data_IF_183081724410
#
_entry.id   IF_183081724410
#
_cell.length_a   1.000
_cell.length_b   1.000
_cell.length_c   1.000
_cell.angle_alpha   90.00
_cell.angle_beta   90.00
_cell.angle_gamma   90.00
#
_symmetry.space_group_name_H-M   'P 1'
#
loop_
_entity.id
_entity.type
_entity.pdbx_description
1 polymer ?
#
# COMPACT_ATOMS: atom_id res chain seq x y z
N UNK A 1 17.56 26.20 4.63
CA UNK A 1 17.54 24.48 4.39
C UNK A 1 18.51 23.52 4.88
N UNK A 2 17.68 23.03 6.02
CA UNK A 2 18.91 22.37 6.71
C UNK A 2 19.08 21.10 6.37
N UNK A 3 20.17 20.07 6.79
CA UNK A 3 20.97 19.17 5.90
C UNK A 3 19.77 18.22 6.23
N UNK A 4 19.39 18.32 7.73
CA UNK A 4 18.85 17.05 8.46
C UNK A 4 17.53 16.84 7.88
N UNK A 5 16.44 17.33 7.20
CA UNK A 5 15.03 16.91 5.73
C UNK A 5 16.01 16.12 5.01
N UNK A 6 17.17 16.25 4.73
CA UNK A 6 17.15 15.30 3.33
C UNK A 6 18.01 13.80 3.83
N UNK A 7 18.10 13.63 5.20
CA UNK A 7 18.47 12.62 5.84
C UNK A 7 17.03 11.64 6.31
N UNK A 8 16.01 12.46 6.35
CA UNK A 8 14.87 11.39 6.74
C UNK A 8 14.35 10.87 5.40
N UNK A 9 14.12 12.02 4.74
CA UNK A 9 13.62 11.46 3.50
C UNK A 9 14.63 10.28 2.52
N UNK A 10 15.88 9.84 2.85
CA UNK A 10 17.40 9.15 2.37
C UNK A 10 16.58 7.68 3.50
N UNK A 11 16.42 7.69 4.29
CA UNK A 11 16.32 6.63 5.53
C UNK A 11 14.92 5.95 4.90
N UNK A 12 13.74 7.03 4.55
CA UNK A 12 12.26 6.35 4.29
C UNK A 12 12.48 5.58 2.60
N UNK A 13 13.26 5.80 2.13
CA UNK A 13 13.68 5.16 0.69
C UNK A 13 14.07 3.71 0.13
N UNK A 14 14.51 3.27 0.99
CA UNK A 14 15.56 2.23 1.33
C UNK A 14 15.52 0.92 2.01
N UNK A 15 13.76 0.91 2.06
CA UNK A 15 13.50 -0.21 3.17
C UNK A 15 13.03 -1.44 1.87
N UNK A 16 13.31 -1.13 0.43
CA UNK A 16 12.81 -2.22 -0.89
C UNK A 16 14.45 -3.12 -1.25
N UNK A 17 14.70 -4.20 -0.52
CA UNK A 17 15.53 -4.66 -0.22
C UNK A 17 15.15 -6.15 0.42
N UNK A 18 14.08 -6.20 0.71
CA UNK A 18 13.72 -7.99 1.38
C UNK A 18 12.84 -8.19 0.00
N UNK A 19 13.65 -9.06 -0.69
CA UNK A 19 13.22 -10.08 -1.59
C UNK A 19 13.27 -11.32 -0.83
N UNK A 20 11.81 -11.12 0.20
CA UNK A 20 11.45 -12.45 0.89
C UNK A 20 10.56 -12.73 -0.18
N UNK A 21 10.90 -13.38 -0.99
CA UNK A 21 10.28 -14.71 -1.76
C UNK A 21 9.44 -15.33 -1.16
N UNK A 22 8.51 -14.82 -0.22
CA UNK A 22 7.23 -15.30 -0.10
C UNK A 22 6.54 -15.46 -1.64
N UNK A 23 6.59 -16.70 -2.37
CA UNK A 23 5.73 -17.38 -3.41
C UNK A 23 4.24 -17.04 -3.27
N UNK A 24 4.01 -15.87 -3.91
CA UNK A 24 2.45 -15.63 -3.50
C UNK A 24 1.72 -16.96 -4.20
N UNK A 25 0.59 -17.42 -3.99
CA UNK A 25 -0.09 -18.26 -4.25
C UNK A 25 -1.46 -17.80 -4.82
N UNK A 26 -1.95 -16.64 -4.45
CA UNK A 26 -3.31 -16.50 -4.81
C UNK A 26 -3.47 -15.02 -5.02
N UNK A 27 -3.97 -14.20 -5.94
CA UNK A 27 -5.13 -13.65 -6.55
C UNK A 27 -5.17 -12.10 -5.69
N UNK A 28 -5.25 -10.78 -5.95
CA UNK A 28 -5.15 -9.57 -5.22
C UNK A 28 -5.88 -8.99 -6.34
N UNK A 29 -6.98 -8.53 -5.52
CA UNK A 29 -8.46 -7.71 -6.15
C UNK A 29 -8.29 -6.28 -6.21
N UNK A 30 -8.78 -5.41 -7.17
CA UNK A 30 -8.77 -3.87 -7.27
C UNK A 30 -8.43 -3.32 -5.90
N UNK A 31 -7.37 -2.60 -5.90
CA UNK A 31 -7.07 -1.35 -4.99
C UNK A 31 -7.59 0.18 -5.60
N UNK A 32 -7.74 1.07 -4.96
CA UNK A 32 -7.78 2.42 -5.47
C UNK A 32 -6.58 3.55 -4.89
N UNK A 33 -5.89 3.59 -6.30
CA UNK A 33 -4.73 4.54 -5.64
C UNK A 33 -4.76 5.50 -6.15
N UNK A 34 -4.39 7.08 -5.03
CA UNK A 34 -3.61 7.77 -5.78
C UNK A 34 -2.85 8.46 -6.50
N UNK A 35 -3.11 9.30 -7.60
CA UNK A 35 -2.00 9.66 -8.54
C UNK A 35 -0.65 10.23 -7.91
N UNK A 36 0.48 10.02 -7.66
CA UNK A 36 1.37 9.95 -7.21
C UNK A 36 1.84 11.73 -7.32
N UNK A 37 1.99 12.44 -6.70
CA UNK A 37 3.00 13.63 -6.62
C UNK A 37 4.25 13.67 -7.67
N UNK A 38 4.24 14.07 -8.42
CA UNK A 38 5.14 14.69 -8.95
C UNK A 38 7.06 14.84 -8.73
N UNK A 39 6.56 15.56 -6.94
CA UNK A 39 7.20 15.26 -6.04
C UNK A 39 7.92 13.96 -5.94
N UNK A 40 6.79 13.36 -5.44
CA UNK A 40 7.03 11.69 -4.71
C UNK A 40 8.10 11.00 -6.17
N UNK A 41 7.27 11.36 -7.42
CA UNK A 41 8.14 10.26 -8.73
C UNK A 41 9.22 10.78 -8.88
N UNK A 42 9.36 12.28 -8.78
CA UNK A 42 11.00 12.75 -9.17
C UNK A 42 12.03 12.46 -7.87
N UNK A 43 11.92 12.21 -6.44
CA UNK A 43 12.40 12.00 -5.47
C UNK A 43 12.14 10.44 -5.23
N UNK A 44 11.78 9.47 -5.72
CA UNK A 44 11.65 7.85 -6.27
C UNK A 44 12.83 8.14 -7.05
N UNK A 45 12.72 8.59 -8.32
CA UNK A 45 14.34 8.36 -9.45
C UNK A 45 14.86 8.89 -8.85
N UNK A 46 15.34 9.62 -8.03
CA UNK A 46 16.65 10.23 -7.62
C UNK A 46 17.21 8.79 -6.94
N UNK A 47 16.42 8.50 -5.71
CA UNK A 47 16.71 7.13 -4.82
C UNK A 47 17.57 6.42 -5.20
N UNK A 48 16.77 5.81 -6.85
CA UNK A 48 17.04 4.70 -7.45
C UNK A 48 18.76 5.05 -8.34
N UNK A 49 18.46 6.22 -8.65
CA UNK A 49 20.28 6.70 -9.22
C UNK A 49 20.89 6.61 -8.19
N UNK A 50 20.63 6.75 -6.78
CA UNK A 50 21.54 7.08 -6.05
C UNK A 50 22.27 5.68 -4.80
N UNK A 51 20.73 4.61 -5.07
CA UNK A 51 21.04 3.19 -4.69
C UNK A 51 21.59 2.65 -5.03
N UNK A 52 21.44 2.77 -6.86
CA UNK A 52 22.37 2.31 -7.49
C UNK A 52 24.07 2.09 -8.13
N UNK A 53 24.69 3.38 -6.70
CA UNK A 53 25.98 4.19 -6.99
C UNK A 53 26.70 3.57 -5.84
N UNK A 54 25.98 3.33 -4.74
CA UNK A 54 26.54 2.90 -3.09
C UNK A 54 26.61 1.89 -3.00
N UNK A 55 27.91 1.36 -2.43
CA UNK A 55 28.02 0.52 -1.75
C UNK A 55 27.80 0.32 -0.08
N UNK A 56 27.22 1.49 0.64
CA UNK A 56 27.04 1.86 1.90
C UNK A 56 25.22 1.56 2.26
N UNK A 57 24.30 1.62 0.62
CA UNK A 57 23.13 0.84 0.84
C UNK A 57 22.60 -0.65 1.51
N UNK A 58 23.64 -1.46 1.94
CA UNK A 58 23.66 -2.79 2.30
C UNK A 58 23.70 -3.22 3.93
N UNK A 59 23.94 -1.54 4.71
CA UNK A 59 24.05 -1.30 6.02
C UNK A 59 23.09 -0.60 6.74
N UNK A 60 22.01 -0.40 6.17
CA UNK A 60 21.45 1.03 7.08
C UNK A 60 20.07 0.28 7.24
N UNK A 61 19.56 -1.41 7.12
CA UNK A 61 18.41 -1.74 7.84
C UNK A 61 18.32 -2.72 8.96
N UNK A 62 19.35 -2.56 9.84
CA UNK A 62 19.49 -3.56 10.78
C UNK A 62 18.35 -3.71 11.66
N UNK A 63 17.60 -2.63 12.12
CA UNK A 63 16.88 -2.19 12.76
C UNK A 63 15.70 -0.78 12.48
N UNK A 64 15.40 -0.84 11.21
CA UNK A 64 13.51 0.05 11.12
C UNK A 64 12.48 -0.84 11.33
N UNK A 65 12.35 -0.36 12.66
CA UNK A 65 10.81 -0.84 13.40
C UNK A 65 9.83 -0.29 13.02
N UNK A 66 8.59 -0.41 12.08
CA UNK A 66 7.34 0.53 12.12
C UNK A 66 6.16 0.28 12.88
N UNK A 67 5.74 1.14 13.47
CA UNK A 67 5.05 0.76 14.71
C UNK A 67 3.57 0.93 14.27
N UNK A 68 2.77 -0.23 14.67
CA UNK A 68 1.51 -0.03 13.65
C UNK A 68 0.06 0.24 14.97
N UNK A 69 -0.88 1.19 14.88
CA UNK A 69 -2.05 1.37 15.19
C UNK A 69 -2.63 0.77 13.97
N UNK A 70 -3.80 -0.49 14.55
CA UNK A 70 -4.57 -0.42 14.37
C UNK A 70 -6.00 -0.32 15.21
N UNK A 71 -6.89 0.24 13.54
CA UNK A 71 -7.76 0.85 14.04
C UNK A 71 -9.23 0.65 13.54
N UNK A 72 -10.03 -0.75 14.24
CA UNK A 72 -11.39 -1.57 14.04
C UNK A 72 -12.36 -0.21 14.09
N UNK A 73 -12.99 0.08 12.83
CA UNK A 73 -14.10 1.14 12.81
C UNK A 73 -15.53 0.27 12.17
N UNK A 74 -16.25 -0.13 12.88
CA UNK A 74 -17.56 -1.03 12.85
C UNK A 74 -18.71 -0.46 12.59
N UNK A 75 -19.76 -0.61 11.78
CA UNK A 75 -21.29 -0.88 12.09
C UNK A 75 -21.72 -1.81 12.84
N UNK A 76 -21.13 -3.03 12.74
CA UNK A 76 -21.79 -4.07 13.88
C UNK A 76 -20.74 -5.35 13.64
N UNK A 77 -20.93 -6.29 14.78
CA UNK A 77 -19.76 -7.26 14.99
C UNK A 77 -19.62 -8.57 14.20
N UNK A 78 -19.44 -7.90 12.62
CA UNK A 78 -18.95 -8.72 11.73
C UNK A 78 -18.47 -8.04 10.63
N UNK A 79 -17.69 -9.46 9.85
CA UNK A 79 -16.07 -8.47 9.12
C UNK A 79 -16.84 -7.28 7.48
N UNK A 80 -18.32 -7.96 7.46
CA UNK A 80 -19.36 -7.05 6.52
C UNK A 80 -19.89 -5.38 7.09
N UNK A 81 -20.02 -5.64 8.25
CA UNK A 81 -19.75 -4.29 9.29
C UNK A 81 -18.38 -3.76 9.68
N UNK A 82 -17.19 -4.20 9.43
CA UNK A 82 -16.11 -3.88 9.50
C UNK A 82 -15.28 -4.10 10.95
N UNK A 83 -16.10 -5.27 11.06
CA UNK A 83 -15.44 -5.79 12.50
C UNK A 83 -14.13 -6.61 12.54
N UNK A 84 -13.33 -6.73 13.26
CA UNK A 84 -11.83 -7.89 13.16
C UNK A 84 -11.85 -7.87 14.40
N UNK A 85 -11.28 -9.23 14.75
CA UNK A 85 -11.24 -9.58 16.24
C UNK A 85 -9.48 -10.12 16.25
N UNK A 86 -9.07 -10.49 15.36
CA UNK A 86 -7.89 -11.17 15.13
C UNK A 86 -6.99 -10.96 13.85
N UNK A 87 -5.31 -9.93 14.71
CA UNK A 87 -4.51 -9.84 13.66
C UNK A 87 -3.42 -10.63 13.99
N UNK A 88 -2.98 -11.24 12.71
CA UNK A 88 -2.04 -12.52 12.07
C UNK A 88 -0.71 -11.48 12.06
N UNK A 89 0.09 -11.37 12.02
CA UNK A 89 1.02 -10.92 11.47
C UNK A 89 1.90 -11.57 10.32
N UNK A 90 2.03 -11.02 9.04
CA UNK A 90 3.16 -11.31 8.08
C UNK A 90 4.19 -10.50 7.44
N UNK A 91 5.37 -11.12 8.48
CA UNK A 91 6.37 -10.61 6.96
C UNK A 91 7.43 -8.86 7.37
N UNK A 92 8.45 -8.60 7.50
CA UNK A 92 9.33 -7.30 7.65
C UNK A 92 8.82 -6.78 8.94
N UNK A 93 9.44 -5.91 9.90
CA UNK A 93 9.43 -5.79 11.58
C UNK A 93 8.40 -4.08 12.14
N UNK A 94 7.48 -5.09 11.83
CA UNK A 94 5.80 -4.12 12.06
C UNK A 94 5.84 -4.75 13.55
N UNK A 95 5.71 -3.86 14.56
CA UNK A 95 5.48 -3.75 15.77
C UNK A 95 3.94 -3.45 16.03
N UNK A 96 3.32 -4.25 16.41
CA UNK A 96 1.89 -3.92 16.80
C UNK A 96 1.98 -2.88 18.22
N UNK A 97 1.36 -1.98 17.99
CA UNK A 97 1.55 -0.85 19.23
C UNK A 97 0.38 -0.66 19.54
N UNK A 98 -0.68 -0.62 18.96
CA UNK A 98 -2.31 -0.55 19.83
C UNK A 98 -3.00 -1.17 18.93
N UNK A 99 -4.45 -1.27 19.26
CA UNK A 99 -5.66 -2.20 19.15
C UNK A 99 -6.72 -0.96 19.05
N UNK A 100 -7.36 -0.47 18.21
CA UNK A 100 -8.89 0.11 18.68
C UNK A 100 -9.69 0.24 18.40
N UNK A 101 -11.05 0.05 18.65
CA UNK A 101 -12.21 -0.44 18.02
C UNK A 101 -13.31 0.92 18.40
N UNK A 102 -13.41 1.52 17.33
CA UNK A 102 -14.69 2.41 17.20
C UNK A 102 -15.78 2.01 16.15
N UNK A 103 -17.33 2.21 17.23
CA UNK A 103 -18.07 2.15 16.53
C UNK A 103 -18.37 3.52 15.71
N UNK A 104 -18.81 3.77 14.43
CA UNK A 104 -19.29 4.83 14.04
C UNK A 104 -19.54 3.97 12.36
N UNK A 105 -21.05 4.54 12.23
CA UNK A 105 -21.68 3.93 11.06
C UNK A 105 -20.88 4.71 9.56
N UNK A 106 -20.46 5.82 9.80
CA UNK A 106 -20.38 6.61 8.58
C UNK A 106 -18.99 6.62 7.78
N UNK A 107 -17.94 6.07 9.21
CA UNK A 107 -17.04 5.54 9.03
C UNK A 107 -16.62 4.18 8.75
N UNK A 108 -17.17 3.25 9.37
CA UNK A 108 -17.56 2.09 8.70
C UNK A 108 -18.12 2.00 7.08
N UNK A 109 -18.76 2.82 7.04
CA UNK A 109 -18.72 2.62 5.46
C UNK A 109 -17.66 3.73 4.55
N UNK A 110 -17.10 4.24 4.89
CA UNK A 110 -15.88 4.75 4.62
C UNK A 110 -16.22 6.36 4.40
N UNK A 111 -17.04 7.34 4.84
CA UNK A 111 -17.49 8.45 4.72
C UNK A 111 -16.92 9.34 5.82
N UNK A 112 -16.94 10.15 5.22
CA UNK A 112 -15.56 11.33 6.23
C UNK A 112 -14.52 10.95 6.83
N UNK A 113 -13.82 10.14 6.13
CA UNK A 113 -12.15 9.66 6.06
C UNK A 113 -10.99 11.11 7.11
N UNK A 114 -11.18 12.26 6.51
CA UNK A 114 -10.63 12.72 6.89
C UNK A 114 -10.69 13.52 8.89
N UNK A 115 -12.18 13.12 8.74
CA UNK A 115 -12.57 13.52 10.26
C UNK A 115 -12.43 12.18 11.16
N UNK A 116 -12.43 11.33 10.81
CA UNK A 116 -12.00 9.71 10.83
C UNK A 116 -10.87 9.43 11.43
N UNK A 117 -10.12 9.97 10.58
CA UNK A 117 -8.43 9.64 10.56
C UNK A 117 -7.96 11.00 11.49
N UNK A 118 -8.95 12.27 11.62
CA UNK A 118 -8.57 13.17 12.03
C UNK A 118 -8.51 12.27 13.98
N UNK A 119 -9.75 11.96 14.30
CA UNK A 119 -9.84 11.28 15.95
C UNK A 119 -9.09 10.45 16.26
N UNK A 120 -9.14 9.49 15.14
CA UNK A 120 -8.12 8.00 15.56
C UNK A 120 -6.50 7.79 15.48
N UNK A 121 -5.90 8.74 14.06
CA UNK A 121 -4.96 8.36 14.31
C UNK A 121 -4.26 8.62 15.31
N UNK A 122 -3.16 8.00 15.38
CA UNK A 122 -1.39 7.81 16.36
C UNK A 122 -0.64 7.74 16.06
N UNK A 123 0.51 8.23 17.08
CA UNK A 123 1.55 8.11 16.50
C UNK A 123 2.34 9.46 16.17
N UNK A 124 3.33 9.47 15.38
CA UNK A 124 4.05 10.40 14.16
C UNK A 124 4.20 9.64 13.06
N UNK A 125 4.91 10.82 11.83
CA UNK A 125 4.74 9.97 10.23
C UNK A 125 5.85 8.81 10.07
N UNK A 126 6.48 8.29 11.45
CA UNK A 126 7.19 6.87 10.45
C UNK A 126 5.89 6.14 11.49
N UNK A 127 4.87 6.12 12.38
CA UNK A 127 3.76 5.17 12.33
C UNK A 127 3.00 4.84 11.36
N UNK A 128 3.39 3.84 11.24
CA UNK A 128 1.65 3.43 10.25
C UNK A 128 0.24 3.22 11.01
N UNK A 129 -1.05 4.03 10.47
CA UNK A 129 -1.89 3.31 10.86
C UNK A 129 -3.19 3.08 10.25
N UNK A 130 -3.04 1.66 10.29
CA UNK A 130 -3.95 0.64 9.66
C UNK A 130 -6.10 0.91 9.98
N UNK A 131 -6.41 1.24 9.37
CA UNK A 131 -8.06 1.18 9.17
C UNK A 131 -8.79 -0.15 8.54
N UNK A 132 -9.81 -0.52 9.45
CA UNK A 132 -10.37 -1.48 9.10
C UNK A 132 -11.49 -1.08 9.25
N UNK A 133 -12.14 -1.28 7.53
CA UNK A 133 -13.84 -0.44 7.27
C UNK A 133 -14.83 -1.45 6.77
N UNK A 134 -15.82 -1.50 6.78
CA UNK A 134 -16.95 -1.79 5.77
C UNK A 134 -16.84 -2.24 4.71
N UNK A 135 -16.69 -1.09 3.69
CA UNK A 135 -16.38 -0.57 2.44
C UNK A 135 -16.46 0.48 2.43
N UNK A 136 -15.74 0.73 0.98
CA UNK A 136 -15.93 2.27 0.26
C UNK A 136 -17.43 2.46 0.15
N UNK A 137 -17.69 3.99 -0.16
CA UNK A 137 -18.18 4.45 -0.68
C UNK A 137 -18.62 4.72 -2.30
N UNK A 138 -19.74 4.05 -2.88
CA UNK A 138 -20.09 3.92 -4.21
C UNK A 138 -19.80 2.45 -4.66
N UNK A 139 -19.62 1.69 -4.08
CA UNK A 139 -19.19 0.07 -4.77
C UNK A 139 -20.88 -0.30 -5.07
N UNK A 140 -21.77 -0.02 -4.71
CA UNK A 140 -23.42 -0.08 -4.93
C UNK A 140 -23.67 0.02 -6.31
N UNK A 141 -23.65 0.26 -7.18
CA UNK A 141 -23.99 0.58 -8.81
C UNK A 141 -23.24 0.44 -10.07
N UNK A 142 -21.79 0.58 -10.26
CA UNK A 142 -21.71 0.28 -12.05
C UNK A 142 -20.27 0.64 -12.07
N UNK A 143 -18.94 -0.08 -10.64
CA UNK A 143 -17.54 -0.31 -10.67
C UNK A 143 -16.80 -1.26 -10.28
N UNK A 144 -15.66 -1.78 -10.23
CA UNK A 144 -14.83 -3.01 -9.66
C UNK A 144 -14.85 -2.08 -8.16
N UNK A 145 -15.33 -3.37 -7.17
CA UNK A 145 -14.86 -3.30 -5.70
C UNK A 145 -13.54 -2.47 -5.10
N UNK A 146 -13.28 -1.68 -4.93
CA UNK A 146 -11.87 -1.22 -4.50
C UNK A 146 -12.43 -2.02 -2.56
N UNK A 147 -10.76 -2.51 -2.21
CA UNK A 147 -10.42 -3.36 -1.39
C UNK A 147 -9.67 -2.85 -0.42
N UNK A 148 -9.16 -1.75 -0.96
CA UNK A 148 -7.69 -1.07 -0.19
C UNK A 148 -7.41 0.37 -0.51
N UNK A 149 -6.89 1.25 -0.19
CA UNK A 149 -6.54 3.05 -0.50
C UNK A 149 -5.25 3.24 0.89
N UNK A 150 -4.14 3.76 0.20
CA UNK A 150 -3.06 3.83 1.01
C UNK A 150 -2.41 5.30 0.31
N UNK A 151 -1.84 5.75 1.11
CA UNK A 151 -0.98 7.30 0.70
C UNK A 151 0.30 7.26 0.86
N UNK A 152 0.73 7.19 -0.55
CA UNK A 152 2.31 7.56 -0.48
C UNK A 152 2.52 8.48 0.48
N UNK A 153 4.27 8.01 0.79
CA UNK A 153 5.31 8.65 1.04
C UNK A 153 5.00 10.35 0.74
N UNK A 154 5.16 11.65 1.42
CA UNK A 154 5.56 12.71 0.65
C UNK A 154 6.81 13.50 1.51
N UNK A 155 7.91 13.41 0.38
CA UNK A 155 9.20 13.39 0.72
C UNK A 155 9.40 14.91 1.19
N UNK A 156 8.68 15.63 1.60
CA UNK A 156 8.47 17.23 2.15
C UNK A 156 7.95 17.53 3.61
N UNK A 157 8.02 18.82 4.03
CA UNK A 157 7.39 18.89 5.29
C UNK A 157 5.25 19.00 5.09
N UNK A 158 5.13 17.92 5.56
CA UNK A 158 3.72 17.88 5.51
C UNK A 158 2.50 18.50 5.88
N UNK A 159 1.73 19.26 5.28
CA UNK A 159 0.88 19.81 5.86
C UNK A 159 -0.20 19.02 6.67
N UNK A 160 -0.98 19.63 7.69
CA UNK A 160 -1.82 19.18 8.43
C UNK A 160 -2.93 18.00 7.78
N UNK A 161 -3.42 18.69 7.37
CA UNK A 161 -4.37 17.34 6.52
C UNK A 161 -3.23 16.37 5.78
N UNK A 162 -2.48 16.50 5.15
CA UNK A 162 -1.46 14.98 4.32
C UNK A 162 -1.33 14.23 5.53
N UNK A 163 -0.91 15.09 7.21
CA UNK A 163 -0.36 14.25 8.01
C UNK A 163 -2.11 13.32 8.96
N UNK A 164 -2.63 14.19 8.82
CA UNK A 164 -4.26 13.44 9.20
C UNK A 164 -4.33 12.01 8.36
N UNK A 165 -4.14 12.45 7.26
CA UNK A 165 -5.21 11.61 6.12
C UNK A 165 -3.83 10.74 5.57
N UNK A 166 -2.23 10.46 6.15
CA UNK A 166 -1.79 9.54 5.93
C UNK A 166 -2.10 8.20 6.27
N UNK A 167 -1.44 6.59 5.97
CA UNK A 167 -2.14 5.62 6.85
C UNK A 167 -3.18 5.02 5.51
N UNK A 168 -3.21 3.75 6.16
CA UNK A 168 -4.03 2.92 5.43
C UNK A 168 -5.80 2.28 5.62
N UNK A 169 -6.09 2.41 4.29
CA UNK A 169 -7.59 1.44 4.97
C UNK A 169 -8.27 0.36 3.98
N UNK A 170 -8.37 -0.43 4.51
CA UNK A 170 -8.67 -2.05 3.76
C UNK A 170 -9.75 -2.32 4.52
N UNK A 171 -10.76 -3.09 3.83
CA UNK A 171 -11.90 -3.49 4.04
C UNK A 171 -11.99 -5.06 4.79
N UNK A 172 -12.22 -5.14 6.00
CA UNK A 172 -12.43 -5.97 6.60
C UNK A 172 -12.83 -6.83 6.92
N UNK A 173 -13.10 -7.65 5.63
CA UNK A 173 -13.46 -8.86 5.00
C UNK A 173 -12.27 -9.06 3.88
N UNK A 174 -11.17 -8.46 3.91
CA UNK A 174 -10.04 -8.71 3.05
C UNK A 174 -8.96 -9.50 4.51
N UNK A 175 -9.30 -9.25 5.59
CA UNK A 175 -9.08 -9.95 6.64
C UNK A 175 -8.38 -12.01 6.33
N UNK A 176 -8.07 -12.50 6.53
CA UNK A 176 -7.55 -13.95 6.47
C UNK A 176 -8.40 -14.46 7.57
N UNK A 177 -9.20 -15.48 7.61
CA UNK A 177 -10.26 -16.22 8.56
C UNK A 177 -11.51 -15.50 9.22
N UNK A 178 -11.72 -14.16 9.08
CA UNK A 178 -13.01 -13.75 9.14
C UNK A 178 -14.45 -13.74 8.42
N UNK A 179 -15.43 -14.17 8.74
CA UNK A 179 -16.60 -14.26 8.34
C UNK A 179 -16.93 -13.35 7.14
N UNK A 180 -17.13 -13.87 5.99
CA UNK A 180 -17.94 -13.61 4.70
C UNK A 180 -16.35 -12.91 3.84
N UNK A 181 -15.19 -13.44 4.34
CA UNK A 181 -13.73 -13.34 3.85
C UNK A 181 -13.81 -13.84 2.44
N UNK A 182 -13.10 -12.30 1.84
CA UNK A 182 -13.38 -12.30 0.35
C UNK A 182 -12.47 -13.16 -0.50
N UNK A 183 -11.68 -14.15 -0.05
CA UNK A 183 -10.47 -14.40 -0.40
C UNK A 183 -9.76 -13.60 -0.94
N UNK A 184 -9.12 -12.63 -0.82
CA UNK A 184 -8.19 -11.67 -1.43
C UNK A 184 -7.46 -11.43 -0.33
N UNK A 185 -6.09 -12.40 -0.08
CA UNK A 185 -5.07 -12.49 0.91
C UNK A 185 -3.99 -11.03 0.51
N UNK A 186 -3.64 -10.70 1.37
CA UNK A 186 -2.70 -9.80 0.81
C UNK A 186 -2.93 -8.38 0.65
N UNK A 187 -4.21 -7.68 1.01
CA UNK A 187 -5.06 -6.15 0.46
C UNK A 187 -4.03 -5.73 1.27
N UNK A 188 -3.79 -5.76 2.11
CA UNK A 188 -3.02 -5.20 3.39
C UNK A 188 -1.57 -4.89 3.14
N UNK A 189 -0.97 -5.93 2.31
CA UNK A 189 0.35 -6.20 1.89
C UNK A 189 0.40 -5.01 0.93
N UNK A 190 -0.17 -5.20 0.31
CA UNK A 190 -0.29 -4.58 -1.40
C UNK A 190 -0.27 -2.96 -0.80
N UNK A 191 -1.93 -2.63 -0.26
CA UNK A 191 -1.49 -1.57 0.63
C UNK A 191 -0.37 -0.79 1.40
N UNK A 192 0.40 -1.44 2.16
CA UNK A 192 1.75 -1.42 2.65
C UNK A 192 2.58 -1.00 1.91
N UNK A 193 2.79 -1.79 0.64
CA UNK A 193 3.49 -1.63 -0.28
C UNK A 193 3.61 -0.07 -0.77
N UNK A 194 2.19 0.07 -1.58
CA UNK A 194 2.05 2.10 -1.40
C UNK A 194 2.52 2.67 -0.71
N UNK A 195 2.08 2.64 0.73
CA UNK A 195 2.58 3.02 2.04
C UNK A 195 3.97 3.80 2.45
N UNK A 196 4.92 2.17 1.65
CA UNK A 196 6.42 2.07 1.62
C UNK A 196 6.90 3.20 0.18
N UNK A 197 6.04 3.50 -0.48
CA UNK A 197 6.29 3.91 -1.73
C UNK A 197 6.41 3.17 -3.44
N UNK A 198 6.07 1.82 -2.87
CA UNK A 198 5.95 0.97 -4.34
C UNK A 198 4.69 1.37 -5.18
N UNK A 199 4.51 1.31 -6.21
CA UNK A 199 3.79 1.91 -7.30
C UNK A 199 3.21 0.15 -7.57
N UNK A 200 2.34 0.28 -8.16
CA UNK A 200 1.25 -1.21 -9.69
C UNK A 200 2.67 -1.40 -10.06
N UNK A 201 2.61 -2.47 -10.18
CA UNK A 201 4.14 -3.39 -11.33
C UNK A 201 3.47 -3.07 -12.87
N UNK A 202 2.20 -2.54 -13.18
CA UNK A 202 1.56 -1.74 -14.31
C UNK A 202 1.49 -0.48 -13.95
N UNK A 203 1.52 0.32 -13.53
CA UNK A 203 1.92 1.85 -13.09
C UNK A 203 2.30 2.57 -14.12
N UNK A 204 0.97 3.44 -15.31
CA UNK A 204 1.36 4.30 -15.85
C UNK A 204 1.62 5.89 -15.46
N UNK A 205 2.88 5.74 -15.33
CA UNK A 205 3.26 7.30 -14.78
C UNK A 205 2.30 8.43 -15.12
N UNK A 206 1.68 9.25 -14.60
CA UNK A 206 0.89 10.79 -14.10
C UNK A 206 0.04 11.26 -15.89
N UNK A 207 0.06 10.06 -16.84
CA UNK A 207 -0.36 10.41 -17.88
C UNK A 207 -1.65 9.42 -18.08
N UNK A 208 -1.95 8.22 -17.70
CA UNK A 208 -3.03 7.74 -17.82
C UNK A 208 -3.10 6.96 -19.46
N UNK A 209 -1.86 6.44 -19.83
CA UNK A 209 -1.47 6.14 -21.14
C UNK A 209 -0.93 4.67 -20.62
N UNK A 210 -1.10 3.39 -21.00
CA UNK A 210 -0.57 2.46 -20.89
C UNK A 210 1.13 2.60 -21.69
N UNK A 211 1.75 2.60 -20.71
CA UNK A 211 3.53 2.92 -21.03
C UNK A 211 4.36 2.07 -19.94
N UNK A 212 5.00 1.23 -20.89
CA UNK A 212 5.95 0.32 -20.61
C UNK A 212 7.27 0.47 -19.75
N UNK A 213 7.53 2.05 -20.19
CA UNK A 213 8.61 3.03 -19.33
C UNK A 213 8.07 4.36 -18.76
N UNK A 214 8.35 4.53 -17.78
CA UNK A 214 9.24 4.01 -16.59
C UNK A 214 8.52 2.55 -16.04
N UNK A 215 7.22 2.49 -15.84
CA UNK A 215 6.86 1.34 -15.25
C UNK A 215 6.42 1.65 -14.14
N UNK A 216 6.67 1.02 -12.92
CA UNK A 216 6.91 1.00 -11.54
C UNK A 216 8.04 1.58 -10.98
N UNK A 217 9.24 2.25 -11.41
CA UNK A 217 10.44 2.80 -11.43
C UNK A 217 10.93 1.73 -10.63
N UNK A 218 10.93 0.24 -10.67
CA UNK A 218 11.45 -0.86 -10.04
C UNK A 218 12.53 -1.74 -10.83
N UNK A 219 13.72 -1.68 -11.22
CA UNK A 219 14.61 -2.35 -12.29
C UNK A 219 14.19 -4.02 -12.52
N UNK A 220 14.09 -4.52 -11.31
CA UNK A 220 14.14 -6.24 -11.24
C UNK A 220 12.30 -6.38 -11.61
N UNK A 221 11.30 -5.40 -11.44
CA UNK A 221 9.62 -5.75 -11.87
C UNK A 221 9.84 -6.02 -13.55
N UNK A 222 9.30 -6.83 -13.99
CA UNK A 222 9.15 -7.17 -15.61
C UNK A 222 8.04 -5.89 -16.35
N UNK A 223 8.45 -5.19 -17.12
CA UNK A 223 7.52 -4.43 -18.09
C UNK A 223 6.44 -4.96 -18.36
N UNK A 224 5.06 -3.99 -17.79
CA UNK A 224 3.62 -4.63 -17.76
C UNK A 224 2.99 -3.36 -17.91
N UNK A 225 1.30 -3.37 -18.54
CA UNK A 225 0.34 -2.52 -19.43
C UNK A 225 -0.49 -2.42 -18.48
N UNK A 226 -1.10 -3.84 -18.34
CA UNK A 226 -2.43 -3.61 -17.03
C UNK A 226 -2.31 -5.06 -16.41
N UNK A 227 -2.75 -5.03 -15.24
CA UNK A 227 -2.67 -5.74 -14.39
C UNK A 227 -3.17 -7.53 -14.79
N UNK A 228 -2.61 -8.33 -14.37
CA UNK A 228 -2.49 -10.02 -14.35
C UNK A 228 -4.02 -9.48 -14.27
N UNK A 229 -4.64 -9.97 -13.32
CA UNK A 229 -6.70 -10.17 -13.30
C UNK A 229 -6.48 -11.85 -13.40
N UNK A 230 -6.42 -12.33 -12.57
CA UNK A 230 -6.39 -14.13 -12.24
C UNK A 230 -5.57 -14.39 -13.54
N UNK A 231 -4.41 -14.20 -14.26
CA UNK A 231 -4.45 -14.77 -15.43
C UNK A 231 -3.12 -15.73 -15.16
N UNK A 232 -2.68 -16.79 -14.96
CA UNK A 232 -1.73 -17.96 -14.45
C UNK A 232 -0.89 -17.91 -14.90
N UNK A 233 -0.72 -17.55 -16.18
CA UNK A 233 0.24 -17.80 -17.36
C UNK A 233 1.72 -17.21 -17.02
N UNK A 234 2.70 -17.79 -17.14
CA UNK A 234 3.96 -17.50 -16.63
C UNK A 234 4.65 -16.25 -17.09
N UNK A 235 3.87 -16.35 -18.60
CA UNK A 235 4.73 -15.19 -19.49
C UNK A 235 3.26 -14.72 -20.32
N UNK A 236 3.70 -13.20 -20.14
CA UNK A 236 2.40 -12.30 -20.47
C UNK A 236 3.43 -11.62 -22.02
N UNK A 237 2.35 -11.42 -22.87
CA UNK A 237 2.68 -10.61 -24.16
C UNK A 237 2.24 -8.83 -23.39
N UNK A 238 3.40 -8.19 -23.15
CA UNK A 238 3.59 -6.82 -22.77
C UNK A 238 4.52 -6.06 -23.27
N UNK A 239 4.29 -4.82 -23.75
CA UNK A 239 5.72 -3.91 -24.07
C UNK A 239 6.37 -4.61 -25.43
N UNK A 240 5.74 -5.32 -26.19
CA UNK A 240 6.27 -5.21 -27.83
C UNK A 240 7.06 -6.84 -27.92
N UNK A 241 6.82 -7.36 -26.48
CA UNK A 241 7.18 -8.70 -26.58
C UNK A 241 6.77 -9.88 -25.19
N UNK A 242 7.20 -10.83 -25.29
CA UNK A 242 7.13 -11.68 -24.60
C UNK A 242 7.42 -11.54 -23.17
N UNK A 243 7.35 -11.26 -22.21
CA UNK A 243 7.82 -11.08 -20.81
C UNK A 243 7.61 -12.23 -19.65
N UNK A 244 8.02 -12.15 -18.63
CA UNK A 244 7.43 -12.93 -17.68
C UNK A 244 6.23 -12.10 -16.92
N UNK A 245 5.47 -12.89 -16.01
CA UNK A 245 3.92 -12.02 -15.56
C UNK A 245 4.74 -11.62 -14.32
N UNK A 246 4.32 -10.77 -13.06
CA UNK A 246 4.84 -10.04 -12.32
C UNK A 246 3.48 -10.75 -11.33
N UNK A 247 2.55 -11.60 -11.63
CA UNK A 247 0.96 -12.33 -10.97
C UNK A 247 1.64 -12.95 -9.72
N UNK A 248 2.76 -13.13 -8.99
CA UNK A 248 3.06 -13.13 -7.94
C UNK A 248 3.55 -11.85 -7.13
N UNK A 249 3.65 -10.56 -7.88
CA UNK A 249 4.14 -9.73 -6.99
C UNK A 249 3.11 -9.14 -6.24
N UNK A 250 3.53 -7.81 -5.02
CA UNK A 250 1.58 -8.08 -4.07
C UNK A 250 1.48 -6.76 -4.83
N UNK A 251 2.42 -6.07 -5.91
CA UNK A 251 1.70 -4.82 -6.37
C UNK A 251 1.32 -4.75 -7.72
N UNK A 252 0.98 -6.30 -8.05
CA UNK A 252 -0.11 -6.47 -9.27
C UNK A 252 -1.38 -6.85 -8.78
N UNK A 253 -2.43 -6.73 -9.47
CA UNK A 253 -3.90 -7.20 -9.27
C UNK A 253 -4.35 -8.61 -9.87
N UNK A 254 -3.19 -9.16 -10.17
CA UNK A 254 -3.27 -10.73 -10.26
C UNK A 254 -4.43 -11.59 -9.38
#
# INVERSE_FOLDING_TARGET
MSLLTFLVAMLMANAVNAGAIHVRQEAASPCEEQVPSQEFVEISRKLRLEASNSSLTRRQLENANIQVYAHVVFDYGRADGGYVQQYRYVGISFTLADVSYTRNTQWAYGYDEIRMKYYLRRGGYADLNMYFIASFPGEERYGPRTFGICYYPIPRQLEYVEFIRDGCTVIAQSVPGVEGWVNQNHIATHEVGHYLGLYHTFESGNWGERRCFPGDDIDDTYPQEEPSRDDPRPKVWACGGWRRSNMYNFMDYS
#
